data_IF_732658204604
#
_entry.id   IF_732658204604
#
_cell.length_a   1.000
_cell.length_b   1.000
_cell.length_c   1.000
_cell.angle_alpha   90.00
_cell.angle_beta   90.00
_cell.angle_gamma   90.00
#
_symmetry.space_group_name_H-M   'P 1'
#
loop_
_entity.id
_entity.type
_entity.pdbx_description
1 polymer ?
#
# COMPACT_ATOMS: atom_id res chain seq x y z
N UNK A 1 8.93 4.98 10.66
CA UNK A 1 8.15 3.78 10.51
C UNK A 1 8.98 3.03 9.90
N UNK A 2 9.36 1.59 10.55
CA UNK A 2 10.06 1.08 9.19
C UNK A 2 9.19 0.31 8.14
N UNK A 3 8.18 0.57 8.11
CA UNK A 3 7.26 -0.60 7.77
C UNK A 3 6.71 -0.10 6.30
N UNK A 4 7.04 -1.40 4.87
CA UNK A 4 7.00 -0.67 3.63
C UNK A 4 5.67 -1.14 2.82
N UNK A 5 5.81 -0.85 1.46
CA UNK A 5 3.91 -0.60 1.21
C UNK A 5 3.95 -2.12 1.13
N UNK A 6 5.16 -3.34 0.92
CA UNK A 6 4.60 -4.27 1.24
C UNK A 6 3.76 -4.84 2.34
N UNK A 7 4.09 -4.18 3.16
CA UNK A 7 3.50 -4.88 4.40
C UNK A 7 2.22 -4.01 4.76
N UNK A 8 2.18 -3.25 4.79
CA UNK A 8 0.59 -2.14 4.18
C UNK A 8 -0.34 -3.12 3.62
N UNK A 9 0.42 -3.75 1.98
CA UNK A 9 -1.22 -4.78 1.34
C UNK A 9 -0.97 -5.86 2.03
N UNK A 10 0.17 -6.51 2.63
CA UNK A 10 -0.14 -7.48 3.32
C UNK A 10 -1.54 -7.61 4.57
N UNK A 11 -1.41 -6.16 5.13
CA UNK A 11 -2.46 -5.66 6.43
C UNK A 11 -3.86 -5.74 5.59
N UNK A 12 -4.09 -5.03 4.51
CA UNK A 12 -4.88 -4.63 3.43
C UNK A 12 -5.32 -6.35 3.25
N UNK A 13 -5.05 -7.35 2.64
CA UNK A 13 -5.00 -8.61 2.08
C UNK A 13 -5.66 -9.22 3.32
N UNK A 14 -4.79 -9.11 4.84
CA UNK A 14 -5.84 -9.98 5.69
C UNK A 14 -6.97 -9.54 5.78
N UNK A 15 -7.47 -8.15 5.57
CA UNK A 15 -8.96 -7.45 6.27
C UNK A 15 -9.58 -7.72 4.84
N UNK A 16 -9.41 -7.92 3.76
CA UNK A 16 -10.11 -8.17 2.90
C UNK A 16 -10.52 -9.02 1.92
N UNK A 17 -9.77 -10.21 2.43
CA UNK A 17 -9.27 -11.80 2.07
C UNK A 17 -8.99 -12.03 0.46
N UNK A 18 -7.90 -10.92 -0.19
CA UNK A 18 -7.60 -10.41 -1.15
C UNK A 18 -5.76 -10.43 -1.09
N UNK A 19 -5.22 -11.56 -2.20
CA UNK A 19 -3.96 -11.75 -2.19
C UNK A 19 -2.92 -10.47 -2.42
N UNK A 20 -2.05 -10.09 -1.75
CA UNK A 20 -1.72 -9.22 -1.60
C UNK A 20 -0.82 -8.89 -2.78
N UNK A 21 -0.48 -9.81 -3.49
CA UNK A 21 -0.05 -9.63 -5.31
C UNK A 21 -0.42 -8.79 -6.23
N UNK A 22 -1.81 -8.82 -5.72
CA UNK A 22 -3.27 -8.51 -6.81
C UNK A 22 -3.88 -7.05 -5.95
N UNK A 23 -2.92 -6.17 -4.95
CA UNK A 23 -3.57 -4.92 -4.69
C UNK A 23 -2.27 -4.04 -5.51
N UNK A 24 -2.60 -3.22 -6.05
CA UNK A 24 -2.29 -2.07 -6.35
C UNK A 24 -2.33 -0.44 -5.42
N UNK A 25 -1.98 -0.19 -4.77
CA UNK A 25 -1.83 1.26 -3.86
C UNK A 25 -1.23 2.15 -5.10
N UNK A 26 -2.15 3.31 -4.94
CA UNK A 26 -1.94 4.35 -6.08
C UNK A 26 -2.33 5.60 -5.26
N UNK A 27 -1.69 6.51 -5.86
CA UNK A 27 -2.45 8.35 -5.55
C UNK A 27 -1.94 8.73 -6.66
N UNK A 28 -3.20 9.21 -7.20
CA UNK A 28 -3.05 10.14 -8.44
C UNK A 28 -2.29 9.40 -9.61
N UNK A 29 -1.02 9.71 -9.86
CA UNK A 29 -0.28 9.25 -11.10
C UNK A 29 1.01 8.11 -10.75
N UNK A 30 0.98 7.89 -9.13
CA UNK A 30 2.37 7.44 -8.46
C UNK A 30 1.81 6.06 -7.90
N UNK A 31 2.15 4.99 -8.64
CA UNK A 31 2.13 3.56 -7.68
C UNK A 31 3.31 3.29 -6.80
N UNK A 32 2.94 2.49 -5.71
CA UNK A 32 3.62 2.39 -4.94
C UNK A 32 3.98 1.52 -4.95
N UNK A 33 5.69 1.63 -4.89
CA UNK A 33 6.56 0.48 -5.16
C UNK A 33 6.75 -0.72 -3.31
N UNK A 34 6.79 -1.77 -3.45
CA UNK A 34 6.59 -3.13 -2.81
C UNK A 34 7.84 -2.63 -1.44
N UNK A 35 8.94 -2.76 -1.79
CA UNK A 35 9.99 -2.27 -1.11
C UNK A 35 10.60 -1.00 -0.93
N UNK A 36 9.47 -0.30 -0.74
CA UNK A 36 10.10 1.54 -0.64
C UNK A 36 8.86 1.58 1.56
N UNK A 37 9.68 2.30 2.24
CA UNK A 37 8.75 2.37 3.11
C UNK A 37 7.76 3.42 3.15
N UNK A 38 6.70 3.56 3.84
CA UNK A 38 5.46 4.26 3.90
C UNK A 38 6.18 5.63 4.12
N UNK A 39 7.19 6.10 5.14
CA UNK A 39 7.79 7.23 5.32
C UNK A 39 8.58 7.99 4.31
N UNK A 40 9.31 7.09 3.19
CA UNK A 40 9.75 7.24 2.15
C UNK A 40 8.66 8.20 1.15
N UNK A 41 7.77 7.65 1.10
CA UNK A 41 5.94 8.24 0.43
C UNK A 41 5.69 9.60 1.23
N UNK A 42 5.79 9.65 2.31
CA UNK A 42 5.24 10.60 2.95
C UNK A 42 3.95 10.01 3.32
N UNK A 43 3.36 8.74 3.34
CA UNK A 43 2.34 8.33 3.85
C UNK A 43 2.49 8.03 5.48
N UNK A 44 1.17 9.45 5.79
CA UNK A 44 0.73 9.24 7.16
C UNK A 44 -0.60 8.60 7.30
N UNK A 45 -0.63 9.13 8.97
CA UNK A 45 -2.33 8.44 9.33
C UNK A 45 -3.45 9.64 9.06
N UNK A 46 -4.44 8.91 8.72
CA UNK A 46 -5.36 9.71 8.38
C UNK A 46 -5.29 9.80 6.67
N UNK A 47 -4.28 9.82 5.79
CA UNK A 47 -3.94 9.76 4.54
C UNK A 47 -5.12 8.75 3.57
N UNK A 48 -5.64 9.53 2.60
CA UNK A 48 -6.33 8.47 1.60
C UNK A 48 -5.66 7.84 0.26
N UNK A 49 -5.68 6.63 0.42
CA UNK A 49 -4.77 6.04 -0.97
C UNK A 49 -6.26 5.36 -1.63
N UNK A 50 -5.47 5.05 -3.55
CA UNK A 50 -6.83 4.08 -4.10
C UNK A 50 -6.13 3.10 -4.02
N UNK A 51 -6.97 2.25 -4.21
CA UNK A 51 -6.78 0.81 -4.25
C UNK A 51 -7.27 0.15 -5.59
N UNK A 52 -6.05 -0.62 -6.15
CA UNK A 52 -6.79 -1.37 -6.95
C UNK A 52 -6.58 -2.71 -7.15
N UNK A 53 -7.19 -3.60 -7.86
CA UNK A 53 -7.08 -4.78 -8.19
C UNK A 53 -6.38 -5.29 -9.38
N UNK A 54 -5.55 -5.99 -9.47
CA UNK A 54 -4.59 -6.88 -10.81
C UNK A 54 -4.99 -8.41 -10.89
#
# INVERSE_FOLDING_TARGET
>A
PDDTIADLKKLIAAQTGTRWEKIVLKKWYTVFKDNIKLDDYEIHDGMNLELYYQ
#
